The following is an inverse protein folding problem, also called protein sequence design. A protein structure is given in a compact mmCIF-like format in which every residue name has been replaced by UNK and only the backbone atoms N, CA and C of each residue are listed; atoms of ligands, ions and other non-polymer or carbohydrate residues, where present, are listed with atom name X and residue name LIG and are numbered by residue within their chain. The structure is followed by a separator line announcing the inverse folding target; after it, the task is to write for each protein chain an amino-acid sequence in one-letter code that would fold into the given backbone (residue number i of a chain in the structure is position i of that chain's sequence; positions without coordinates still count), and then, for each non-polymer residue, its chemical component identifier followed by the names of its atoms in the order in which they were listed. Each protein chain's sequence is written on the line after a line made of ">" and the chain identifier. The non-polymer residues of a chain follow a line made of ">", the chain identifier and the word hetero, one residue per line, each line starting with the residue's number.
data_IF_725509693997
#
_entry.id   IF_725509693997
#
_cell.length_a   1.000
_cell.length_b   1.000
_cell.length_c   1.000
_cell.angle_alpha   90.00
_cell.angle_beta   90.00
_cell.angle_gamma   90.00
#
_symmetry.space_group_name_H-M   'P 1'
#
loop_
_entity.id
_entity.type
_entity.pdbx_description
1 polymer ?
#
# COMPACT_ATOMS: atom_id res chain seq x y z
N UNK A 1 31.35 21.51 8.84
CA UNK A 1 30.31 20.27 8.31
C UNK A 1 29.66 19.48 9.60
N UNK A 2 28.34 20.00 9.31
CA UNK A 2 27.65 19.51 10.10
C UNK A 2 26.94 17.91 9.84
N UNK A 3 27.48 17.26 10.07
CA UNK A 3 27.27 15.47 9.56
C UNK A 3 26.01 15.20 10.79
N UNK A 4 24.84 15.60 10.30
CA UNK A 4 23.93 14.69 11.54
C UNK A 4 24.04 13.18 11.67
N UNK A 5 23.79 12.37 12.63
CA UNK A 5 24.09 11.35 12.74
C UNK A 5 22.95 10.08 11.83
N UNK A 6 21.76 11.18 11.53
CA UNK A 6 20.95 10.32 10.72
C UNK A 6 20.94 11.03 9.30
N UNK A 7 21.77 11.42 9.15
CA UNK A 7 22.15 11.60 7.13
C UNK A 7 21.92 10.80 6.68
N UNK A 8 22.25 9.58 6.75
CA UNK A 8 22.49 7.89 5.82
C UNK A 8 20.46 8.15 5.57
N UNK A 9 19.90 7.92 6.77
CA UNK A 9 18.25 8.01 7.06
C UNK A 9 17.84 8.80 5.80
N UNK A 10 18.21 9.95 5.49
CA UNK A 10 17.87 11.13 4.44
C UNK A 10 18.38 10.79 3.28
N UNK A 11 19.92 9.83 2.84
CA UNK A 11 20.08 9.90 1.67
C UNK A 11 19.27 8.16 1.52
N UNK A 12 18.78 7.49 2.21
CA UNK A 12 17.71 6.34 1.56
C UNK A 12 16.83 6.55 1.27
N UNK A 13 15.34 8.03 1.84
CA UNK A 13 14.70 8.70 1.03
C UNK A 13 14.48 9.67 -0.11
N UNK A 14 15.62 8.97 -0.91
CA UNK A 14 15.58 9.86 -2.24
C UNK A 14 14.86 9.50 -3.07
N UNK A 15 14.06 10.33 -4.42
CA UNK A 15 13.15 9.81 -5.19
C UNK A 15 13.88 9.03 -6.07
N UNK A 16 15.01 8.72 -6.56
CA UNK A 16 16.01 8.03 -7.39
C UNK A 16 16.00 6.78 -6.89
N UNK A 17 16.27 6.43 -5.70
CA UNK A 17 15.83 5.29 -5.23
C UNK A 17 14.54 4.96 -5.13
N UNK A 18 13.34 5.08 -4.22
CA UNK A 18 12.46 4.97 -4.45
C UNK A 18 12.20 4.75 -6.06
N UNK A 19 12.06 5.37 -6.86
CA UNK A 19 12.04 4.82 -8.35
C UNK A 19 13.01 3.41 -8.66
N UNK A 20 13.74 3.31 -8.25
CA UNK A 20 14.54 2.24 -8.74
C UNK A 20 14.45 1.33 -8.20
N UNK A 21 13.84 0.96 -6.81
CA UNK A 21 13.13 0.07 -5.84
C UNK A 21 11.66 0.01 -6.71
N UNK A 22 10.74 0.51 -7.15
CA UNK A 22 9.51 0.57 -7.78
C UNK A 22 10.09 -0.43 -8.95
N UNK A 23 10.69 0.13 -9.88
CA UNK A 23 11.51 -0.63 -11.08
C UNK A 23 11.42 -1.97 -10.65
N UNK A 24 12.52 -2.05 -10.20
CA UNK A 24 13.07 -3.61 -9.37
C UNK A 24 11.68 -4.54 -8.79
N UNK A 25 10.66 -3.78 -7.69
CA UNK A 25 9.71 -4.55 -7.53
C UNK A 25 9.03 -5.14 -8.54
N UNK A 26 9.03 -4.13 -9.76
CA UNK A 26 7.78 -4.80 -10.66
C UNK A 26 8.26 -5.70 -11.59
N UNK A 27 9.44 -5.89 -11.99
CA UNK A 27 10.28 -6.76 -12.78
C UNK A 27 10.25 -7.83 -12.11
N UNK A 28 10.43 -7.83 -10.71
CA UNK A 28 10.59 -9.36 -9.77
C UNK A 28 9.35 -9.87 -9.74
N UNK A 29 8.74 -9.06 -9.50
CA UNK A 29 6.87 -9.59 -9.35
C UNK A 29 6.51 -9.91 -10.58
N UNK A 30 6.81 -9.39 -11.91
CA UNK A 30 6.53 -9.90 -13.19
C UNK A 30 6.75 -11.28 -13.72
N UNK A 31 8.24 -11.14 -13.30
CA UNK A 31 9.12 -12.25 -13.75
C UNK A 31 8.88 -13.56 -12.84
N UNK A 32 8.37 -12.81 -11.20
CA UNK A 32 8.17 -14.33 -10.58
C UNK A 32 6.59 -15.07 -10.76
N UNK A 33 5.45 -13.85 -11.29
CA UNK A 33 4.30 -14.25 -11.63
C UNK A 33 4.67 -15.42 -12.84
N UNK A 34 5.61 -15.19 -13.84
CA UNK A 34 5.82 -16.43 -14.95
C UNK A 34 5.32 -17.92 -14.83
N UNK A 35 5.72 -18.08 -13.57
CA UNK A 35 5.42 -19.39 -13.31
C UNK A 35 4.14 -19.97 -13.24
N UNK A 36 2.82 -19.16 -13.17
CA UNK A 36 1.41 -19.10 -13.52
C UNK A 36 1.34 -19.88 -14.71
N UNK A 37 1.94 -18.94 -16.20
CA UNK A 37 1.93 -20.10 -17.36
C UNK A 37 2.16 -21.46 -17.38
N UNK A 38 3.39 -21.79 -16.63
CA UNK A 38 3.19 -23.66 -16.47
C UNK A 38 2.54 -24.11 -15.37
N UNK A 39 2.27 -23.47 -14.24
CA UNK A 39 1.36 -24.25 -13.69
C UNK A 39 -0.17 -24.40 -13.57
N UNK A 40 -0.98 -23.54 -14.50
CA UNK A 40 -1.79 -23.51 -15.39
C UNK A 40 -2.39 -24.25 -16.34
N UNK A 41 -3.31 -25.19 -16.66
CA UNK A 41 -3.92 -25.68 -17.74
C UNK A 41 -5.28 -25.07 -18.35
N UNK A 42 -5.52 -24.78 -19.28
CA UNK A 42 -6.83 -24.70 -19.98
C UNK A 42 -7.95 -26.27 -19.47
N UNK A 43 -9.08 -25.89 -19.19
CA UNK A 43 -9.85 -26.70 -18.89
C UNK A 43 -11.11 -26.62 -19.05
N UNK A 44 -12.68 -27.47 -19.26
CA UNK A 44 -13.30 -27.33 -19.86
C UNK A 44 -14.34 -26.27 -19.18
N UNK A 45 -13.95 -25.53 -17.69
CA UNK A 45 -14.58 -24.38 -17.14
C UNK A 45 -13.92 -23.31 -16.72
N UNK A 46 -12.60 -23.26 -17.85
CA UNK A 46 -11.34 -22.50 -17.31
C UNK A 46 -9.94 -22.62 -16.86
N UNK A 47 -9.09 -22.04 -16.79
CA UNK A 47 -7.75 -22.31 -15.95
C UNK A 47 -7.66 -23.13 -14.96
N UNK A 48 -7.64 -24.31 -14.89
CA UNK A 48 -7.25 -24.68 -13.56
C UNK A 48 -6.17 -25.05 -13.64
N UNK A 49 -5.55 -25.17 -11.82
CA UNK A 49 -3.80 -25.07 -11.13
C UNK A 49 -3.37 -26.71 -12.21
N UNK A 50 -3.17 -26.88 -12.54
CA UNK A 50 -2.34 -28.46 -13.10
C UNK A 50 -2.84 -28.91 -12.38
N UNK A 51 -3.05 -30.66 -12.11
CA UNK A 51 -3.57 -31.39 -10.65
C UNK A 51 -1.99 -31.79 -10.17
N UNK A 52 -0.85 -31.47 -10.70
CA UNK A 52 0.46 -32.13 -10.07
C UNK A 52 0.66 -31.49 -8.75
N UNK A 53 0.76 -32.09 -7.46
CA UNK A 53 0.51 -31.48 -6.15
C UNK A 53 1.59 -31.25 -5.90
N UNK A 54 3.05 -31.46 -6.39
CA UNK A 54 4.01 -30.43 -6.41
C UNK A 54 3.90 -28.88 -6.25
N UNK A 55 3.31 -28.80 -7.67
CA UNK A 55 2.35 -26.79 -7.90
C UNK A 55 1.66 -26.48 -6.89
N UNK A 56 0.95 -26.98 -6.36
CA UNK A 56 -0.32 -26.91 -5.83
C UNK A 56 0.07 -26.67 -4.38
N UNK A 57 1.41 -27.37 -3.95
CA UNK A 57 1.93 -27.14 -2.94
C UNK A 57 2.47 -26.08 -2.61
N UNK A 58 3.59 -25.80 -4.01
CA UNK A 58 4.47 -24.42 -3.78
C UNK A 58 3.16 -23.16 -4.58
N UNK A 59 2.17 -23.29 -4.96
CA UNK A 59 1.56 -21.82 -4.98
C UNK A 59 1.04 -21.72 -3.80
N UNK A 60 0.51 -22.63 -2.81
CA UNK A 60 -0.21 -22.94 -1.58
C UNK A 60 0.73 -22.10 -0.57
N UNK A 61 1.72 -22.46 -0.65
CA UNK A 61 2.86 -21.52 0.20
C UNK A 61 3.19 -20.19 -0.12
N UNK A 62 3.39 -19.85 -1.30
CA UNK A 62 3.69 -18.86 -2.08
C UNK A 62 2.49 -17.69 -1.93
N UNK A 63 1.26 -18.43 -1.84
CA UNK A 63 0.10 -17.03 -1.49
C UNK A 63 0.28 -16.79 -0.10
N UNK A 64 0.49 -17.78 0.51
CA UNK A 64 0.47 -17.77 1.87
C UNK A 64 1.57 -16.68 2.46
N UNK A 65 2.49 -16.76 1.69
CA UNK A 65 3.69 -15.94 2.22
C UNK A 65 3.75 -14.56 1.72
N UNK A 66 3.32 -14.45 0.50
CA UNK A 66 2.74 -13.21 -0.46
C UNK A 66 1.58 -12.30 0.54
N UNK A 67 0.98 -12.95 0.64
CA UNK A 67 -0.59 -12.32 1.48
C UNK A 67 -0.12 -11.66 3.12
N UNK A 68 0.78 -13.20 4.12
CA UNK A 68 0.90 -12.53 5.12
C UNK A 68 2.29 -11.56 5.45
N UNK A 69 2.91 -11.33 4.32
CA UNK A 69 4.10 -10.23 4.16
C UNK A 69 3.53 -9.24 3.93
N UNK A 70 2.58 -9.18 3.05
CA UNK A 70 2.02 -7.72 2.92
C UNK A 70 1.31 -7.52 3.98
N UNK A 71 0.45 -7.97 4.50
CA UNK A 71 -0.43 -7.53 5.49
C UNK A 71 0.69 -7.02 6.63
N UNK A 72 1.96 -8.04 7.15
CA UNK A 72 2.89 -7.68 8.69
C UNK A 72 3.24 -5.91 8.00
N UNK A 73 3.84 -5.58 6.70
CA UNK A 73 4.61 -4.88 6.11
C UNK A 73 3.15 -3.71 6.74
N UNK A 74 2.41 -3.56 5.24
CA UNK A 74 1.39 -2.88 5.87
C UNK A 74 0.84 -2.29 7.43
N UNK A 75 0.84 -3.05 8.61
CA UNK A 75 0.38 -3.37 10.04
C UNK A 75 1.85 -2.16 10.17
N UNK A 76 2.87 -2.86 10.59
CA UNK A 76 3.95 -2.36 11.25
C UNK A 76 4.20 -1.05 9.85
N UNK A 77 4.19 -0.39 8.92
CA UNK A 77 4.33 1.05 8.36
C UNK A 77 3.22 1.69 8.83
N UNK A 78 1.79 0.93 9.17
CA UNK A 78 0.88 2.03 9.62
C UNK A 78 0.97 2.13 11.00
N UNK A 79 1.14 1.10 11.76
CA UNK A 79 1.77 1.48 13.42
C UNK A 79 3.28 2.30 13.59
N UNK A 80 4.09 2.34 12.82
CA UNK A 80 5.38 3.17 12.72
C UNK A 80 4.56 4.58 12.39
N UNK A 81 4.11 4.74 11.36
CA UNK A 81 3.59 6.11 10.94
C UNK A 81 2.33 6.72 11.93
N UNK A 82 1.70 5.90 12.79
CA UNK A 82 1.09 6.50 13.60
C UNK A 82 1.69 6.91 15.16
N UNK A 83 2.78 5.66 15.46
CA UNK A 83 3.51 6.26 16.39
C UNK A 83 4.64 7.43 16.07
N UNK A 84 5.06 7.79 14.83
CA UNK A 84 5.75 8.63 14.66
C UNK A 84 5.13 10.38 14.31
N UNK A 85 3.52 10.11 13.91
CA UNK A 85 2.93 11.30 13.71
C UNK A 85 2.78 11.49 15.74
N UNK A 86 2.05 10.43 16.15
CA UNK A 86 1.73 10.90 17.81
C UNK A 86 2.93 11.56 18.21
N UNK A 87 4.17 11.32 18.38
CA UNK A 87 5.55 11.55 18.62
C UNK A 87 5.78 13.41 18.40
N UNK A 88 5.69 13.96 17.10
CA UNK A 88 5.74 14.88 16.27
C UNK A 88 5.17 16.50 16.59
N UNK A 89 4.25 16.18 17.53
CA UNK A 89 3.44 17.51 18.13
C UNK A 89 4.46 17.89 19.42
N UNK A 90 4.76 17.34 19.74
CA UNK A 90 5.75 17.89 21.20
C UNK A 90 7.10 18.07 20.57
N UNK A 91 7.55 17.58 18.81
CA UNK A 91 8.67 18.37 18.83
C UNK A 91 9.35 19.36 17.66
N UNK A 92 8.08 19.71 17.22
CA UNK A 92 7.83 21.30 16.40
C UNK A 92 7.69 22.34 17.03
N UNK A 93 7.15 22.06 18.21
CA UNK A 93 7.38 22.99 19.22
C UNK A 93 8.30 23.26 20.00
N UNK A 94 9.65 24.05 19.10
CA UNK A 94 11.00 24.24 19.46
C UNK A 94 11.42 25.19 19.29
N UNK A 95 10.80 26.61 20.59
CA UNK A 95 10.77 27.73 20.53
C UNK A 95 12.35 28.38 20.23
N UNK A 96 13.37 27.68 20.57
CA UNK A 96 14.85 27.77 20.44
C UNK A 96 15.36 29.17 19.19
N UNK A 97 14.04 29.72 18.61
CA UNK A 97 15.06 31.28 17.66
C UNK A 97 14.10 32.29 18.58
N UNK A 98 13.08 31.95 19.68
CA UNK A 98 13.06 33.50 20.52
C UNK A 98 13.91 33.76 21.87
N UNK A 99 14.73 33.72 21.56
CA UNK A 99 15.75 33.28 22.74
C UNK A 99 16.88 34.87 21.81
N UNK A 100 16.59 36.02 22.60
CA UNK A 100 17.72 37.55 22.19
C UNK A 100 17.35 38.19 21.00
N UNK A 101 16.72 38.68 20.99
CA UNK A 101 16.86 40.23 20.64
C UNK A 101 15.40 41.30 20.81
N UNK A 102 14.83 42.44 22.34
CA UNK A 102 14.30 42.52 22.63
C UNK A 102 13.62 43.51 21.42
N UNK A 103 14.03 44.59 20.15
CA UNK A 103 13.84 45.54 19.73
C UNK A 103 12.85 45.37 18.47
N UNK A 104 12.06 44.30 18.35
CA UNK A 104 10.94 43.74 17.33
C UNK A 104 9.56 43.29 17.64
N UNK A 105 9.47 43.98 18.06
CA UNK A 105 7.82 44.21 18.78
C UNK A 105 6.32 43.91 17.60
N UNK A 106 6.79 44.40 16.13
CA UNK A 106 5.03 44.67 15.70
C UNK A 106 5.31 43.87 14.61
N UNK A 107 6.48 42.99 14.25
CA UNK A 107 6.23 41.82 13.06
C UNK A 107 6.03 40.37 13.42
N UNK A 108 6.08 40.24 14.90
CA UNK A 108 5.84 39.23 15.54
C UNK A 108 4.79 38.59 15.55
N UNK A 109 3.56 38.75 15.42
CA UNK A 109 1.73 38.85 15.11
C UNK A 109 2.12 38.16 14.29
N UNK A 110 2.28 38.70 12.95
CA UNK A 110 2.18 37.75 11.83
C UNK A 110 2.97 36.70 11.56
N UNK A 111 4.26 36.52 12.06
CA UNK A 111 5.04 35.23 11.68
C UNK A 111 4.64 34.43 12.88
N UNK A 112 3.85 34.73 13.98
CA UNK A 112 3.17 33.30 14.70
C UNK A 112 2.00 32.84 13.90
N UNK A 113 1.06 33.62 13.16
CA UNK A 113 0.12 33.63 13.02
C UNK A 113 0.50 32.63 11.53
N UNK A 114 1.43 33.00 10.70
CA UNK A 114 2.08 31.93 9.27
C UNK A 114 2.57 30.31 10.04
N UNK A 115 3.15 30.26 11.09
CA UNK A 115 4.04 29.11 11.58
C UNK A 115 2.80 28.76 12.25
N UNK A 116 1.62 28.97 12.70
CA UNK A 116 0.45 28.50 12.93
C UNK A 116 -0.14 27.37 12.21
N UNK A 117 -0.16 28.05 11.10
CA UNK A 117 -1.08 28.31 9.64
C UNK A 117 -0.24 26.81 9.23
N UNK A 118 0.99 27.02 8.87
CA UNK A 118 1.49 25.93 8.14
C UNK A 118 1.58 24.60 9.17
N UNK A 119 1.98 24.81 10.75
CA UNK A 119 1.87 23.77 11.97
C UNK A 119 0.03 23.36 11.31
N UNK A 120 -0.53 23.69 11.30
CA UNK A 120 -2.03 23.01 11.38
C UNK A 120 -2.28 22.54 9.74
N UNK A 121 -1.86 22.91 8.63
CA UNK A 121 -1.66 22.39 7.16
C UNK A 121 -0.90 20.96 7.13
N UNK A 122 0.46 20.89 8.15
CA UNK A 122 1.06 19.61 7.92
C UNK A 122 0.62 18.39 9.17
N UNK A 123 -0.51 19.39 10.37
CA UNK A 123 -1.20 18.03 10.84
C UNK A 123 -2.27 17.27 10.22
N UNK A 124 -2.86 18.42 9.42
CA UNK A 124 -4.12 17.74 8.75
C UNK A 124 -3.65 16.90 7.57
N UNK A 125 -2.27 16.87 7.29
CA UNK A 125 -1.76 15.91 6.03
C UNK A 125 -1.25 14.95 6.66
N UNK A 126 -0.74 15.09 7.84
CA UNK A 126 -0.76 13.68 8.66
C UNK A 126 -1.86 12.92 9.13
N UNK A 127 -2.98 13.53 9.45
CA UNK A 127 -4.55 12.87 9.81
C UNK A 127 -4.98 12.33 8.35
N UNK A 128 -5.08 12.73 7.37
CA UNK A 128 -5.36 12.26 6.22
C UNK A 128 -4.44 10.76 5.73
N UNK A 129 -3.01 11.02 5.65
CA UNK A 129 -2.66 9.64 6.13
C UNK A 129 -2.44 8.60 6.93
N UNK A 130 -2.59 9.00 7.81
CA UNK A 130 -3.17 7.81 8.85
C UNK A 130 -4.53 7.29 8.49
N UNK A 131 -5.38 8.04 8.40
CA UNK A 131 -6.72 7.54 7.85
C UNK A 131 -6.68 6.99 6.68
N UNK A 132 -5.78 7.07 5.73
CA UNK A 132 -5.71 6.25 4.44
C UNK A 132 -5.15 4.84 4.68
N UNK A 133 -4.23 4.76 5.15
CA UNK A 133 -2.82 3.82 6.37
C UNK A 133 -4.13 2.95 6.78
N UNK A 134 -4.71 3.14 7.75
CA UNK A 134 -6.20 2.38 8.73
C UNK A 134 -6.92 1.57 7.35
N UNK A 135 -7.34 2.57 6.75
CA UNK A 135 -7.89 2.05 5.76
C UNK A 135 -8.07 0.98 4.55
N UNK A 136 -6.28 1.09 4.30
CA UNK A 136 -6.15 0.57 3.38
C UNK A 136 -5.63 -0.86 3.98
N UNK A 137 -5.38 -1.03 5.54
CA UNK A 137 -5.34 -1.93 6.22
C UNK A 137 -6.48 -2.83 6.04
N UNK A 138 -7.97 -2.10 6.56
CA UNK A 138 -8.72 -2.83 6.91
C UNK A 138 -9.50 -3.47 5.46
N UNK A 139 -9.40 -2.60 4.40
CA UNK A 139 -9.88 -3.36 3.10
C UNK A 139 -8.74 -4.32 2.93
N UNK A 140 -7.92 -4.43 2.60
CA UNK A 140 -6.61 -5.54 2.61
C UNK A 140 -7.68 -6.75 3.49
N UNK A 141 -7.44 -6.52 4.93
CA UNK A 141 -7.81 -7.59 5.28
C UNK A 141 -9.34 -7.99 5.09
N UNK A 142 -10.16 -7.12 4.50
CA UNK A 142 -11.81 -7.66 4.22
C UNK A 142 -11.63 -8.36 2.87
N UNK A 143 -10.77 -7.80 1.77
CA UNK A 143 -10.90 -8.03 0.32
C UNK A 143 -9.52 -9.31 0.10
N UNK A 144 -8.43 -9.32 1.13
CA UNK A 144 -7.57 -10.22 0.74
C UNK A 144 -7.13 -11.86 1.60
N UNK A 145 -7.92 -11.10 3.05
CA UNK A 145 -7.73 -12.92 3.67
C UNK A 145 -8.46 -13.38 3.19
N UNK A 146 -9.79 -13.75 2.46
CA UNK A 146 -10.52 -14.88 1.74
C UNK A 146 -9.76 -15.62 0.57
N UNK A 147 -8.90 -14.37 0.26
CA UNK A 147 -7.71 -15.12 -0.87
C UNK A 147 -6.97 -16.02 -0.20
N UNK A 148 -6.22 -15.14 0.64
CA UNK A 148 -5.09 -16.23 1.55
C UNK A 148 -5.52 -16.83 2.72
N UNK A 149 -6.75 -17.13 3.24
CA UNK A 149 -7.39 -18.48 3.53
C UNK A 149 -7.76 -19.39 2.90
N UNK A 150 -7.92 -19.54 1.37
CA UNK A 150 -8.35 -20.36 1.03
C UNK A 150 -6.82 -21.53 0.55
N UNK A 151 -5.77 -21.48 0.37
CA UNK A 151 -4.52 -22.15 0.51
C UNK A 151 -4.29 -22.63 2.11
N UNK A 152 -5.02 -22.13 2.93
CA UNK A 152 -4.96 -22.98 3.94
C UNK A 152 -6.15 -24.46 4.30
N UNK A 153 -7.11 -23.83 3.68
CA UNK A 153 -8.62 -25.24 3.24
C UNK A 153 -8.10 -26.16 2.24
N UNK A 154 -7.21 -25.63 1.12
CA UNK A 154 -6.68 -26.36 0.04
C UNK A 154 -6.00 -27.17 0.75
N UNK A 155 -4.68 -26.77 1.27
CA UNK A 155 -3.62 -28.06 2.00
C UNK A 155 -4.11 -29.13 2.03
N UNK A 156 -5.48 -28.79 3.32
CA UNK A 156 -5.84 -29.84 4.15
C UNK A 156 -7.02 -30.34 3.41
N UNK A 157 -7.24 -30.37 2.54
CA UNK A 157 -7.84 -31.07 1.30
C UNK A 157 -7.16 -31.71 0.61
N UNK A 158 -6.28 -31.22 0.12
CA UNK A 158 -5.03 -31.74 -0.81
C UNK A 158 -4.09 -33.16 -0.04
N UNK A 159 -4.12 -33.45 1.25
CA UNK A 159 -3.43 -34.13 2.34
C UNK A 159 -4.59 -35.01 2.37
N UNK A 160 -6.04 -35.28 1.92
CA UNK A 160 -6.90 -36.36 2.23
C UNK A 160 -6.88 -37.60 1.02
N UNK A 161 -6.88 -38.66 1.13
CA UNK A 161 -6.66 -40.04 0.44
C UNK A 161 -7.61 -40.16 -0.78
N UNK A 162 -9.01 -39.58 -0.63
CA UNK A 162 -9.93 -39.14 -1.69
C UNK A 162 -10.45 -37.58 -1.62
N UNK A 163 -10.91 -37.41 -2.51
CA UNK A 163 -10.92 -36.03 -2.28
C UNK A 163 -12.78 -36.28 -2.87
N UNK A 164 -13.97 -35.35 -2.19
CA UNK A 164 -15.23 -35.84 -2.24
C UNK A 164 -15.78 -34.93 -3.47
N UNK A 165 -16.73 -35.00 -4.13
CA UNK A 165 -17.35 -34.07 -4.97
C UNK A 165 -17.33 -32.55 -4.51
N UNK A 166 -18.47 -32.41 -3.34
CA UNK A 166 -18.65 -31.22 -2.68
C UNK A 166 -17.37 -30.80 -2.12
N UNK A 167 -15.86 -31.26 -2.17
CA UNK A 167 -15.32 -30.75 -1.72
C UNK A 167 -14.70 -29.78 -2.59
N UNK A 168 -14.43 -30.65 -3.94
CA UNK A 168 -14.24 -29.96 -5.23
C UNK A 168 -15.18 -28.56 -5.42
N UNK A 169 -16.37 -28.56 -5.08
CA UNK A 169 -17.41 -27.31 -6.15
C UNK A 169 -16.88 -26.44 -4.64
N UNK A 170 -16.64 -26.87 -2.96
CA UNK A 170 -16.35 -25.54 -2.51
C UNK A 170 -15.29 -24.93 -2.67
N UNK A 171 -13.91 -26.10 -3.17
CA UNK A 171 -12.76 -25.40 -3.24
C UNK A 171 -13.35 -24.34 -4.82
N UNK A 172 -13.63 -24.66 -5.55
CA UNK A 172 -13.91 -23.99 -7.07
C UNK A 172 -14.85 -22.65 -6.26
N UNK A 173 -15.59 -22.92 -5.15
CA UNK A 173 -16.10 -21.31 -4.74
C UNK A 173 -15.65 -20.34 -3.67
N UNK A 174 -14.84 -21.36 -3.43
CA UNK A 174 -13.71 -20.17 -2.44
C UNK A 174 -12.85 -19.71 -3.29
N UNK A 175 -11.89 -20.08 -4.24
CA UNK A 175 -11.32 -19.97 -5.08
C UNK A 175 -11.87 -18.49 -5.94
N UNK A 176 -13.07 -19.04 -6.59
CA UNK A 176 -13.52 -17.78 -7.02
C UNK A 176 -14.10 -16.87 -6.55
N UNK A 177 -14.51 -16.92 -5.13
CA UNK A 177 -15.14 -15.30 -4.26
C UNK A 177 -13.43 -14.96 -3.85
N UNK A 178 -12.27 -15.89 -3.72
CA UNK A 178 -11.25 -15.29 -3.53
C UNK A 178 -10.74 -14.27 -4.48
N UNK A 179 -10.63 -14.68 -5.77
CA UNK A 179 -10.43 -13.96 -6.89
C UNK A 179 -10.85 -12.86 -6.98
N UNK A 180 -12.19 -12.90 -7.07
CA UNK A 180 -13.27 -11.89 -7.26
C UNK A 180 -13.16 -10.56 -6.25
N UNK A 181 -12.78 -11.28 -4.73
CA UNK A 181 -12.64 -10.13 -3.87
C UNK A 181 -11.28 -9.41 -4.07
N UNK A 182 -10.18 -10.05 -4.45
CA UNK A 182 -8.59 -9.53 -5.18
C UNK A 182 -8.75 -8.91 -5.79
N UNK A 183 -9.55 -9.13 -6.98
CA UNK A 183 -9.73 -8.31 -8.58
C UNK A 183 -10.47 -6.66 -7.76
N UNK A 184 -11.17 -7.35 -7.19
CA UNK A 184 -12.18 -6.18 -6.45
C UNK A 184 -11.77 -5.20 -5.25
N UNK A 185 -10.39 -5.39 -4.61
CA UNK A 185 -9.68 -4.98 -3.81
C UNK A 185 -8.56 -3.79 -4.87
N UNK A 186 -7.94 -4.80 -5.85
CA UNK A 186 -7.32 -3.65 -7.13
C UNK A 186 -8.00 -2.71 -7.18
N UNK A 187 -9.62 -2.68 -7.58
CA UNK A 187 -10.13 -1.59 -8.58
C UNK A 187 -10.20 -0.55 -7.33
N UNK A 188 -11.06 -1.12 -6.45
CA UNK A 188 -11.14 -0.10 -4.64
C UNK A 188 -10.01 0.59 -4.63
N UNK A 189 -8.56 0.28 -4.51
CA UNK A 189 -7.35 0.89 -4.05
C UNK A 189 -7.54 2.37 -4.47
N UNK A 190 -7.92 2.86 -6.01
CA UNK A 190 -7.93 3.50 -6.74
C UNK A 190 -8.94 4.79 -5.86
N UNK A 191 -10.25 4.03 -5.43
CA UNK A 191 -10.96 4.94 -5.42
C UNK A 191 -10.83 5.32 -3.78
N UNK A 192 -10.22 4.65 -3.03
CA UNK A 192 -9.59 5.12 -1.14
C UNK A 192 -8.66 5.91 -1.34
N UNK A 193 -8.21 5.67 -2.27
CA UNK A 193 -6.65 6.71 -2.56
C UNK A 193 -7.60 8.11 -2.52
N UNK A 194 -8.49 8.23 -4.05
CA UNK A 194 -9.13 9.46 -4.40
C UNK A 194 -10.34 9.95 -3.59
N UNK A 195 -10.93 9.40 -2.61
CA UNK A 195 -11.71 9.68 -1.82
C UNK A 195 -10.61 10.09 -0.13
N UNK A 196 -10.06 9.41 0.06
CA UNK A 196 -9.27 9.84 1.25
C UNK A 196 -8.33 10.88 1.46
N UNK A 197 -7.78 10.96 0.53
CA UNK A 197 -6.61 11.69 0.00
C UNK A 197 -7.19 13.16 -0.83
N UNK A 198 -7.30 14.36 0.20
CA UNK A 198 -7.29 15.81 -0.51
C UNK A 198 -6.74 15.97 -1.70
N UNK A 199 -5.08 15.99 -1.23
CA UNK A 199 -3.82 16.00 -2.12
C UNK A 199 -3.67 15.25 -3.30
N UNK A 200 -4.26 13.60 -2.78
CA UNK A 200 -3.71 12.84 -4.38
C UNK A 200 -5.31 13.80 -5.25
N UNK A 201 -6.10 13.72 -4.90
CA UNK A 201 -7.36 14.21 -5.99
C UNK A 201 -7.02 15.35 -6.64
N UNK A 202 -6.33 16.70 -5.84
CA UNK A 202 -5.87 17.59 -6.45
C UNK A 202 -4.71 17.39 -7.52
N UNK A 203 -3.58 17.08 -6.95
CA UNK A 203 -2.63 16.48 -7.93
C UNK A 203 -3.25 15.60 -9.58
N UNK A 204 -4.26 14.40 -9.11
CA UNK A 204 -4.69 14.02 -9.93
C UNK A 204 -5.95 14.68 -11.55
N UNK A 205 -5.88 15.81 -10.63
CA UNK A 205 -7.16 16.91 -11.54
C UNK A 205 -6.05 17.55 -12.10
N UNK A 206 -5.32 18.29 -11.82
CA UNK A 206 -3.89 18.74 -11.88
C UNK A 206 -3.05 17.91 -13.24
N UNK A 207 -2.77 16.75 -12.95
CA UNK A 207 -3.00 16.00 -14.21
C UNK A 207 -3.25 15.71 -15.60
N UNK A 208 -4.62 15.46 -14.91
CA UNK A 208 -5.58 15.55 -16.50
C UNK A 208 -5.32 17.08 -17.08
N UNK A 209 -5.77 18.17 -15.98
CA UNK A 209 -5.66 19.20 -16.97
C UNK A 209 -4.59 19.43 -17.17
N UNK A 210 -3.39 18.98 -17.03
CA UNK A 210 -1.98 19.36 -18.04
C UNK A 210 -1.67 18.71 -19.11
N UNK A 211 -2.23 17.09 -18.94
CA UNK A 211 -2.39 15.90 -20.45
C UNK A 211 -3.18 16.83 -21.50
N UNK A 212 -4.95 17.17 -20.73
CA UNK A 212 -5.62 17.96 -21.55
C UNK A 212 -5.05 19.18 -22.23
N UNK A 213 -4.11 19.99 -21.32
CA UNK A 213 -3.83 21.29 -22.96
C UNK A 213 -2.57 20.88 -23.00
N UNK A 214 -1.96 19.94 -22.83
CA UNK A 214 -0.68 19.60 -23.67
C UNK A 214 -1.27 18.69 -25.30
N UNK A 215 -2.73 18.22 -25.09
CA UNK A 215 -3.13 17.15 -26.62
C UNK A 215 -3.69 18.44 -27.01
N UNK A 216 -4.30 19.73 -26.35
CA UNK A 216 -4.99 20.83 -27.56
C UNK A 216 -3.75 21.95 -27.53
N UNK A 217 -2.48 21.33 -27.76
CA UNK A 217 -1.47 22.36 -28.29
C UNK A 217 -1.13 21.51 -29.66
N UNK A 218 -1.62 20.20 -30.20
CA UNK A 218 -1.18 19.23 -31.22
C UNK A 218 -2.55 19.48 -32.00
N UNK A 219 -3.97 20.09 -32.08
CA UNK A 219 -4.83 20.21 -32.33
C UNK A 219 -4.97 21.73 -32.94
#
# INVERSE_FOLDING_TARGET
>A
MVTSPRAWLRRQNSPRRARATIIGSLLFWTMFNIHSLIGYDTGQFGCIATAHPVYGLFYSIYSIITSILSLVVMIVFSVLTLLNVRSSPARQIHPHLFQKNPIQSYDMQRTTYIISQVSNHHQERQRQFIRLALLQVAFFIVLNLTWSAFPFYALRIFQQKAINVDQILILGFWSGIGLNLLSTYAAVAFIIYTIASKTFRREFILTIKRMWNSVGQYL
#
